data_IF_913385260758
#
_entry.id   IF_913385260758
#
_cell.length_a   1.000
_cell.length_b   1.000
_cell.length_c   1.000
_cell.angle_alpha   90.00
_cell.angle_beta   90.00
_cell.angle_gamma   90.00
#
_symmetry.space_group_name_H-M   'P 1'
#
loop_
_entity.id
_entity.type
_entity.pdbx_description
1 polymer ?
#
# COMPACT_ATOMS: atom_id res chain seq x y z
N UNK A 1 15.40 15.88 -8.94
CA UNK A 1 14.44 15.27 -7.65
C UNK A 1 13.35 16.91 -7.58
N UNK A 2 12.10 15.87 -7.91
CA UNK A 2 10.88 16.66 -7.85
C UNK A 2 10.09 16.37 -6.11
N UNK A 3 10.23 17.34 -5.27
CA UNK A 3 9.85 17.00 -4.20
C UNK A 3 7.98 17.53 -4.30
N UNK A 4 7.83 16.02 -4.53
CA UNK A 4 5.88 15.93 -4.35
C UNK A 4 5.80 16.34 -2.70
N UNK A 5 5.25 17.55 -2.12
CA UNK A 5 5.18 17.67 -0.88
C UNK A 5 3.42 17.81 -1.03
N UNK A 6 2.67 16.55 -0.58
CA UNK A 6 1.31 16.83 -0.63
C UNK A 6 0.52 17.75 0.51
N UNK A 7 1.40 17.54 1.33
CA UNK A 7 0.78 18.26 2.71
C UNK A 7 0.21 19.77 2.54
N UNK A 8 0.98 20.36 1.49
CA UNK A 8 0.69 21.63 1.39
C UNK A 8 -0.76 21.71 0.50
N UNK A 9 -1.69 20.71 -0.10
CA UNK A 9 -3.05 20.48 -0.54
C UNK A 9 -3.77 19.97 0.34
N UNK A 10 -3.82 19.02 1.38
CA UNK A 10 -4.54 18.64 2.24
C UNK A 10 -5.23 19.34 3.32
N UNK A 11 -6.50 19.23 4.08
CA UNK A 11 -6.95 19.32 5.06
C UNK A 11 -6.20 19.16 6.33
N UNK A 12 -5.48 20.28 7.02
CA UNK A 12 -4.86 20.41 8.36
C UNK A 12 -3.39 20.04 8.03
N UNK A 13 -3.09 19.81 6.85
CA UNK A 13 -1.56 19.82 6.21
C UNK A 13 -0.54 18.62 6.85
N UNK A 14 -1.74 17.01 7.01
CA UNK A 14 -1.04 15.95 6.85
C UNK A 14 -1.70 14.83 6.28
N UNK A 15 -1.11 14.01 5.28
CA UNK A 15 -1.51 13.37 4.23
C UNK A 15 -2.93 12.46 5.05
N UNK A 16 -3.85 12.52 4.08
CA UNK A 16 -5.08 11.35 4.21
C UNK A 16 -5.50 10.75 3.62
N UNK A 17 -4.80 10.35 2.06
CA UNK A 17 -5.05 9.54 1.12
C UNK A 17 -3.41 9.07 0.92
N UNK A 18 -3.79 7.34 0.71
CA UNK A 18 -2.54 6.54 0.16
C UNK A 18 -2.20 7.32 -1.46
N UNK A 19 -0.81 8.02 -1.20
CA UNK A 19 0.20 8.14 -2.03
C UNK A 19 0.77 7.42 -3.34
N UNK A 20 0.40 7.15 -4.57
CA UNK A 20 1.09 6.23 -4.97
C UNK A 20 1.85 6.65 -6.48
N UNK A 21 3.20 6.60 -6.07
CA UNK A 21 3.76 7.31 -7.03
C UNK A 21 5.54 6.46 -7.63
N UNK A 22 5.88 6.83 -8.76
CA UNK A 22 6.97 6.01 -9.59
C UNK A 22 8.13 6.77 -9.31
N UNK A 23 9.70 6.91 -8.90
CA UNK A 23 10.65 7.02 -8.55
C UNK A 23 11.82 6.37 -9.99
N UNK A 24 12.27 6.79 -10.71
CA UNK A 24 13.64 6.49 -11.21
C UNK A 24 14.77 6.77 -10.72
N UNK A 25 15.53 5.70 -10.38
CA UNK A 25 16.85 5.78 -9.78
C UNK A 25 17.63 4.33 -10.43
N UNK A 26 18.96 4.98 -11.71
CA UNK A 26 19.74 4.51 -12.32
C UNK A 26 19.01 3.20 -13.44
N UNK A 27 17.86 4.15 -13.97
CA UNK A 27 17.13 3.38 -15.15
C UNK A 27 16.11 1.56 -14.96
N UNK A 28 16.32 1.86 -13.17
CA UNK A 28 15.06 1.15 -12.10
C UNK A 28 14.39 1.94 -12.07
N UNK A 29 13.27 1.19 -11.68
CA UNK A 29 11.72 2.22 -10.70
C UNK A 29 11.52 1.58 -9.92
N UNK A 30 11.23 2.37 -8.86
CA UNK A 30 10.29 2.17 -7.65
C UNK A 30 9.32 2.47 -7.03
N UNK A 31 8.73 1.98 -7.19
CA UNK A 31 6.70 2.51 -6.62
C UNK A 31 6.52 2.37 -5.13
N UNK A 32 6.48 3.56 -5.18
CA UNK A 32 6.35 4.24 -3.34
C UNK A 32 5.06 4.29 -3.11
N UNK A 33 4.32 3.88 -1.73
CA UNK A 33 2.78 3.59 -1.31
C UNK A 33 3.29 4.26 -0.08
N UNK A 34 3.05 6.02 -0.19
CA UNK A 34 2.87 6.91 0.92
C UNK A 34 1.71 6.34 1.87
N UNK A 35 1.79 6.40 3.04
CA UNK A 35 0.54 6.07 3.86
C UNK A 35 0.51 7.13 4.81
N UNK A 36 -0.41 7.46 5.44
CA UNK A 36 -0.72 8.18 6.60
C UNK A 36 0.11 8.31 7.86
N UNK A 37 0.82 8.72 8.75
CA UNK A 37 1.27 8.07 9.96
C UNK A 37 0.34 8.30 11.23
N UNK A 38 -0.68 8.97 11.37
CA UNK A 38 -1.62 9.25 12.09
C UNK A 38 -2.08 7.73 12.69
N UNK A 39 -2.27 7.82 13.99
CA UNK A 39 -3.19 6.79 14.30
C UNK A 39 -4.44 6.36 13.98
N UNK A 40 -5.46 7.33 13.82
CA UNK A 40 -6.46 6.92 12.77
C UNK A 40 -6.74 6.44 11.47
N UNK A 41 -5.79 6.13 10.99
CA UNK A 41 -5.41 5.43 9.74
C UNK A 41 -4.89 4.12 9.49
N UNK A 42 -4.88 3.64 10.78
CA UNK A 42 -4.59 1.90 11.01
C UNK A 42 -4.64 1.20 9.87
N UNK A 43 -5.88 1.44 8.96
CA UNK A 43 -6.49 0.35 8.15
C UNK A 43 -5.66 0.48 6.75
N UNK A 44 -5.37 1.70 6.39
CA UNK A 44 -4.44 2.22 4.99
C UNK A 44 -3.08 1.85 5.59
N UNK A 45 -2.48 2.24 6.64
CA UNK A 45 -1.01 1.19 6.84
C UNK A 45 -1.39 -0.25 6.34
N UNK A 46 -2.29 -1.16 7.03
CA UNK A 46 -2.52 -2.42 7.12
C UNK A 46 -2.48 -2.43 5.20
N UNK A 47 -3.53 -2.22 4.80
CA UNK A 47 -3.58 -2.22 3.27
C UNK A 47 -2.14 -1.73 2.46
N UNK A 48 -1.43 -0.36 2.95
CA UNK A 48 0.07 -0.54 2.11
C UNK A 48 0.69 -1.55 2.21
N UNK A 49 1.02 -2.05 3.65
CA UNK A 49 1.52 -3.38 3.66
C UNK A 49 1.47 -3.98 3.52
N UNK A 50 0.19 -4.40 3.33
CA UNK A 50 -0.34 -5.97 2.12
C UNK A 50 -0.03 -6.13 0.73
N UNK A 51 0.46 -4.69 0.11
CA UNK A 51 0.69 -4.44 -0.81
C UNK A 51 2.02 -4.07 -1.26
N UNK A 52 2.62 -3.92 -0.79
CA UNK A 52 3.82 -3.58 -1.43
C UNK A 52 5.13 -4.82 -0.89
N UNK A 53 6.10 -4.74 -1.07
CA UNK A 53 7.41 -5.95 -1.12
C UNK A 53 8.00 -5.62 0.02
N UNK A 54 8.58 -4.11 0.13
CA UNK A 54 9.22 -3.98 1.20
C UNK A 54 8.67 -2.50 1.66
N UNK A 55 8.70 -3.05 2.88
CA UNK A 55 8.29 -0.90 3.69
C UNK A 55 9.54 -0.15 4.30
N UNK A 56 9.26 1.17 4.40
CA UNK A 56 10.60 1.92 4.60
C UNK A 56 9.56 2.68 6.39
N UNK A 57 10.61 2.24 7.07
CA UNK A 57 10.32 2.61 8.14
C UNK A 57 11.09 3.60 8.63
N UNK A 58 10.35 4.62 8.89
CA UNK A 58 10.92 6.12 9.72
C UNK A 58 10.61 6.39 10.64
N UNK A 59 11.83 6.91 11.33
CA UNK A 59 12.20 7.22 12.51
C UNK A 59 12.76 8.39 12.79
N UNK A 60 12.57 9.48 13.63
CA UNK A 60 13.16 10.65 13.36
C UNK A 60 14.27 10.31 14.75
N UNK A 61 15.47 10.71 14.47
CA UNK A 61 16.76 10.64 15.29
C UNK A 61 16.78 11.60 16.63
N UNK A 62 15.44 12.36 16.47
CA UNK A 62 14.91 13.06 18.05
C UNK A 62 14.63 12.81 19.04
N UNK A 63 13.43 12.05 18.18
CA UNK A 63 11.88 11.36 19.19
C UNK A 63 12.53 10.19 19.62
N UNK A 64 12.96 9.53 18.72
CA UNK A 64 13.06 7.73 19.01
C UNK A 64 11.79 7.00 18.45
N UNK A 65 11.39 5.79 19.23
CA UNK A 65 10.12 4.68 18.89
C UNK A 65 8.98 5.88 19.25
N UNK A 66 7.96 5.75 18.32
CA UNK A 66 6.94 6.47 19.11
C UNK A 66 5.68 4.75 18.83
N UNK A 67 4.55 4.85 19.78
CA UNK A 67 3.32 4.11 19.37
C UNK A 67 3.00 3.62 17.88
N UNK A 68 2.83 4.96 17.21
CA UNK A 68 2.56 4.61 15.46
C UNK A 68 3.79 4.23 14.97
N UNK A 69 5.21 3.77 15.25
CA UNK A 69 5.91 3.53 14.96
C UNK A 69 6.23 1.62 15.22
N UNK A 70 5.79 1.48 16.64
CA UNK A 70 5.53 0.26 16.98
C UNK A 70 4.40 -0.80 16.14
N UNK A 71 3.39 0.37 16.22
CA UNK A 71 2.22 -0.41 15.01
C UNK A 71 2.81 -0.55 13.46
N UNK A 72 3.03 0.35 13.14
CA UNK A 72 3.79 -0.04 11.60
C UNK A 72 4.86 -1.10 11.79
N UNK A 73 5.99 -1.43 12.52
CA UNK A 73 6.41 -2.37 12.55
C UNK A 73 5.41 -3.82 12.61
N UNK A 74 5.02 -3.83 13.69
CA UNK A 74 3.81 -5.11 13.76
C UNK A 74 2.92 -5.41 12.59
N UNK A 75 2.45 -4.43 11.66
CA UNK A 75 2.32 -4.68 10.38
C UNK A 75 2.61 -5.08 9.31
N UNK A 76 3.69 -4.38 9.18
CA UNK A 76 5.02 -5.26 8.28
C UNK A 76 5.41 -6.37 8.95
N UNK A 77 5.37 -6.92 9.85
CA UNK A 77 5.83 -8.48 10.67
C UNK A 77 4.33 -9.16 9.97
N UNK A 78 3.29 -8.48 10.19
CA UNK A 78 1.90 -9.47 10.43
C UNK A 78 1.66 -9.71 8.42
N UNK A 79 2.39 -9.01 7.90
CA UNK A 79 2.28 -8.85 6.54
C UNK A 79 3.89 -9.56 5.73
N UNK A 80 4.76 -10.30 6.36
CA UNK A 80 5.73 -10.88 6.47
C UNK A 80 6.38 -9.87 5.29
N UNK A 81 7.14 -8.91 5.29
CA UNK A 81 7.23 -7.79 4.27
C UNK A 81 8.81 -7.36 5.15
N UNK A 82 9.89 -7.31 4.41
CA UNK A 82 10.88 -6.81 4.49
C UNK A 82 11.15 -5.11 5.30
N UNK A 83 11.58 -4.76 6.34
CA UNK A 83 11.71 -3.81 7.27
C UNK A 83 12.79 -2.96 6.43
N UNK A 84 13.21 -2.01 5.78
CA UNK A 84 14.79 -1.15 5.93
C UNK A 84 13.97 -0.31 6.54
N UNK A 85 15.25 0.64 7.80
CA UNK A 85 14.75 1.47 8.51
C UNK A 85 15.80 2.94 7.80
N UNK A 86 14.79 3.71 7.76
CA UNK A 86 15.06 5.59 7.42
C UNK A 86 15.56 5.97 9.04
N UNK A 87 16.37 6.36 9.39
CA UNK A 87 16.70 7.26 10.88
C UNK A 87 16.39 8.85 10.21
N UNK A 88 15.70 9.24 10.18
CA UNK A 88 15.21 10.90 9.88
C UNK A 88 15.99 11.90 10.56
N UNK A 89 15.96 12.93 10.32
CA UNK A 89 16.79 14.38 11.05
C UNK A 89 17.93 14.46 11.86
N UNK A 90 19.12 13.70 11.11
CA UNK A 90 19.89 13.25 11.76
C UNK A 90 20.75 14.85 11.70
N UNK A 91 20.42 15.89 10.52
CA UNK A 91 20.71 17.11 11.14
C UNK A 91 20.35 17.84 12.09
N UNK A 92 19.40 17.21 13.14
CA UNK A 92 19.29 18.34 14.02
C UNK A 92 20.47 17.71 15.35
N UNK A 93 20.24 19.05 16.06
CA UNK A 93 21.81 19.13 17.25
C UNK A 93 21.26 17.86 18.73
N UNK A 94 19.96 17.28 18.34
CA UNK A 94 19.62 16.17 19.92
C UNK A 94 19.57 15.17 18.69
N UNK A 95 20.09 14.78 17.89
CA UNK A 95 19.73 13.34 17.16
C UNK A 95 20.78 12.31 17.75
N UNK A 96 19.85 11.15 18.03
CA UNK A 96 20.78 10.21 18.68
C UNK A 96 19.99 8.86 17.97
N UNK A 97 21.04 8.34 17.14
CA UNK A 97 21.23 7.37 15.83
C UNK A 97 20.93 5.74 16.64
N UNK A 98 22.58 5.94 17.84
CA UNK A 98 22.25 4.71 18.64
C UNK A 98 21.21 4.25 19.82
N UNK A 99 20.91 5.34 19.93
CA UNK A 99 19.33 5.00 20.85
C UNK A 99 18.05 4.82 19.94
N UNK A 100 17.59 5.10 18.73
CA UNK A 100 17.08 4.54 17.76
C UNK A 100 17.55 3.18 17.83
N UNK A 101 18.70 2.45 17.16
CA UNK A 101 18.92 1.56 17.14
C UNK A 101 18.82 0.56 17.92
N UNK A 102 19.03 1.13 19.67
CA UNK A 102 18.71 0.31 20.52
C UNK A 102 17.42 -0.19 20.80
N UNK A 103 16.64 1.01 21.02
CA UNK A 103 14.87 1.12 20.77
C UNK A 103 14.36 0.02 19.89
N UNK A 104 14.80 0.32 18.59
CA UNK A 104 13.98 -0.82 17.69
C UNK A 104 14.64 -2.00 17.61
N UNK A 105 15.85 -2.29 18.39
CA UNK A 105 16.20 -4.06 18.71
C UNK A 105 15.43 -4.80 19.89
N UNK A 106 14.67 -3.98 20.13
CA UNK A 106 13.70 -4.48 21.38
C UNK A 106 12.53 -5.04 20.53
N UNK A 107 12.52 -4.89 19.24
CA UNK A 107 11.32 -5.14 19.20
C UNK A 107 11.42 -5.85 17.25
N UNK A 108 13.10 -6.65 17.54
CA UNK A 108 13.91 -7.80 17.07
C UNK A 108 14.10 -7.03 15.30
N UNK A 109 14.14 -5.57 15.51
CA UNK A 109 15.31 -4.79 14.17
C UNK A 109 16.23 -5.13 14.46
N UNK A 110 16.91 -5.46 14.81
CA UNK A 110 18.65 -5.56 15.27
C UNK A 110 19.35 -4.91 13.90
N UNK A 111 20.45 -4.01 13.86
CA UNK A 111 21.25 -4.02 12.84
C UNK A 111 21.98 -4.64 12.58
N UNK A 112 22.43 -4.57 11.00
CA UNK A 112 23.69 -5.11 10.44
C UNK A 112 24.75 -5.26 11.24
N UNK A 113 25.12 -3.78 11.93
CA UNK A 113 26.49 -3.66 12.39
C UNK A 113 26.65 -4.47 13.86
N UNK A 114 25.21 -4.86 14.59
CA UNK A 114 25.30 -5.78 15.32
C UNK A 114 24.72 -7.08 15.28
N UNK A 115 25.00 -7.52 14.15
CA UNK A 115 24.89 -9.05 13.85
C UNK A 115 23.41 -9.35 13.47
N UNK A 116 22.46 -7.79 13.31
CA UNK A 116 21.55 -8.62 12.74
C UNK A 116 21.33 -8.79 11.21
N UNK A 117 20.10 -8.60 10.56
CA UNK A 117 19.86 -8.46 8.90
C UNK A 117 18.65 -6.94 8.62
N UNK A 118 18.33 -6.27 9.49
CA UNK A 118 18.06 -5.51 9.67
C UNK A 118 18.96 -4.56 9.03
N UNK A 119 18.22 -3.40 7.44
CA UNK A 119 19.17 -2.79 7.29
C UNK A 119 18.85 -1.36 7.91
N UNK A 120 20.10 -0.18 8.63
CA UNK A 120 19.75 1.05 9.29
C UNK A 120 20.53 1.91 8.09
N UNK A 121 19.46 3.08 7.47
CA UNK A 121 20.32 3.99 6.99
C UNK A 121 19.55 5.46 7.30
N UNK A 122 20.41 6.58 7.78
CA UNK A 122 20.82 7.34 8.52
C UNK A 122 20.27 8.52 7.51
N UNK A 123 19.43 8.84 7.78
CA UNK A 123 18.72 10.48 6.25
C UNK A 123 18.64 11.39 6.95
N UNK A 124 18.67 13.10 6.05
CA UNK A 124 17.91 14.00 6.37
C UNK A 124 16.85 14.04 5.38
N UNK A 125 15.63 14.32 5.82
CA UNK A 125 14.76 14.84 4.15
C UNK A 125 14.99 16.20 4.09
N UNK A 126 15.86 16.90 5.35
CA UNK A 126 15.80 18.48 4.92
C UNK A 126 17.20 18.72 4.18
N UNK A 127 18.01 18.13 4.06
CA UNK A 127 19.19 18.42 3.75
C UNK A 127 19.55 17.58 2.13
N UNK A 128 19.06 16.76 2.50
CA UNK A 128 18.81 15.18 1.37
C UNK A 128 20.00 14.57 1.52
N UNK A 129 20.61 14.56 2.91
CA UNK A 129 21.90 13.56 3.17
C UNK A 129 21.04 12.44 3.07
N UNK A 130 22.00 11.38 2.85
CA UNK A 130 21.40 9.53 2.74
C UNK A 130 20.66 9.33 2.16
N UNK A 131 19.54 9.82 1.18
CA UNK A 131 18.28 9.57 0.47
C UNK A 131 18.71 8.93 -0.39
N UNK A 132 19.96 8.92 -1.24
CA UNK A 132 20.54 8.21 -2.53
C UNK A 132 20.96 6.87 -1.73
N UNK A 133 21.54 7.23 -1.08
CA UNK A 133 21.83 5.67 0.10
C UNK A 133 20.82 4.93 0.19
N UNK A 134 19.94 5.29 0.82
CA UNK A 134 18.12 4.71 1.08
C UNK A 134 17.68 4.10 -0.11
N UNK A 135 17.91 4.78 -1.18
CA UNK A 135 17.16 4.16 -2.57
C UNK A 135 17.98 2.75 -2.89
N UNK A 136 19.35 2.76 -3.12
CA UNK A 136 20.06 2.40 -3.28
C UNK A 136 20.26 1.06 -2.59
N UNK A 137 20.27 1.35 -1.01
CA UNK A 137 19.81 -0.13 -0.57
C UNK A 137 18.29 -0.98 -0.19
N UNK A 138 17.41 -0.18 -1.15
CA UNK A 138 16.10 -0.89 -1.21
C UNK A 138 15.92 -1.25 -2.63
N UNK A 139 16.82 -0.85 -3.88
CA UNK A 139 17.26 -1.49 -4.85
C UNK A 139 18.20 -2.85 -4.55
N UNK A 140 19.10 -2.81 -3.54
CA UNK A 140 19.97 -3.99 -3.50
C UNK A 140 18.92 -5.13 -2.44
N UNK A 141 17.74 -4.80 -1.36
CA UNK A 141 16.95 -5.04 -0.92
C UNK A 141 15.90 -6.08 -1.99
N UNK A 142 15.65 -5.27 -3.13
CA UNK A 142 14.63 -5.88 -3.71
C UNK A 142 15.38 -7.14 -5.04
N UNK A 143 16.71 -6.95 -5.17
CA UNK A 143 17.53 -7.65 -5.39
C UNK A 143 17.98 -9.15 -5.25
N UNK A 144 18.12 -9.22 -3.88
CA UNK A 144 17.99 -10.16 -3.16
C UNK A 144 16.91 -10.72 -2.60
N UNK A 145 15.55 -10.39 -2.50
CA UNK A 145 14.66 -10.67 -2.41
C UNK A 145 13.84 -11.78 -3.68
N UNK A 146 14.77 -11.54 -4.53
CA UNK A 146 14.21 -11.83 -5.92
C UNK A 146 13.08 -11.58 -6.42
N UNK A 147 12.25 -10.51 -6.27
CA UNK A 147 11.20 -10.05 -6.66
C UNK A 147 10.63 -9.66 -8.09
N UNK A 148 9.87 -10.92 -8.34
CA UNK A 148 9.54 -11.18 -10.16
C UNK A 148 8.27 -11.30 -9.84
N UNK A 149 7.68 -11.11 -11.15
CA UNK A 149 6.30 -10.75 -11.96
C UNK A 149 6.25 -10.76 -13.03
N UNK A 150 5.01 -11.85 -13.69
CA UNK A 150 5.04 -11.92 -15.10
C UNK A 150 4.11 -10.87 -15.71
N UNK A 151 4.49 -9.98 -16.55
CA UNK A 151 3.85 -9.24 -17.73
C UNK A 151 3.12 -10.00 -18.33
N UNK A 152 3.27 -10.83 -18.84
CA UNK A 152 2.22 -11.34 -20.06
C UNK A 152 1.10 -12.01 -19.80
N UNK A 153 0.58 -11.99 -18.46
CA UNK A 153 -0.30 -12.76 -17.76
C UNK A 153 -1.72 -11.58 -17.90
N UNK A 154 -2.85 -11.80 -17.55
CA UNK A 154 -3.90 -11.71 -17.45
C UNK A 154 -3.22 -10.25 -16.41
N UNK A 155 -3.87 -9.33 -15.53
CA UNK A 155 -3.44 -8.06 -14.82
C UNK A 155 -4.10 -8.38 -13.98
N UNK A 156 -3.94 -8.26 -13.09
CA UNK A 156 -4.51 -8.41 -11.50
C UNK A 156 -3.34 -7.44 -10.72
N UNK A 157 -3.99 -6.80 -9.57
CA UNK A 157 -3.54 -6.28 -8.47
C UNK A 157 -4.28 -6.11 -7.41
N UNK A 158 -3.95 -4.73 -6.53
CA UNK A 158 -5.16 -4.02 -5.85
C UNK A 158 -5.29 -2.87 -5.87
N UNK A 159 -6.84 -2.32 -5.35
CA UNK A 159 -7.27 -1.39 -5.11
C UNK A 159 -7.08 -0.41 -3.98
N UNK A 160 -6.05 0.31 -4.30
CA UNK A 160 -5.35 1.68 -3.65
C UNK A 160 -6.48 2.43 -2.73
N UNK A 161 -7.18 3.48 -3.56
CA UNK A 161 -8.45 3.95 -3.35
C UNK A 161 -9.32 3.95 -4.32
N UNK A 162 -10.54 4.35 -3.92
CA UNK A 162 -11.76 4.47 -4.45
C UNK A 162 -12.61 5.44 -4.33
N UNK A 163 -13.30 6.26 -4.77
CA UNK A 163 -14.11 7.51 -5.14
C UNK A 163 -15.18 7.76 -6.09
N UNK A 164 -16.22 8.12 -5.87
CA UNK A 164 -17.07 8.86 -6.79
C UNK A 164 -17.09 10.01 -7.29
N UNK A 165 -16.41 10.04 -8.37
CA UNK A 165 -16.21 11.67 -8.96
C UNK A 165 -17.16 12.00 -9.51
N UNK A 166 -18.37 13.42 -9.15
CA UNK A 166 -18.84 13.80 -9.63
C UNK A 166 -19.03 14.09 -11.36
N UNK A 167 -17.83 14.39 -11.98
CA UNK A 167 -17.56 14.12 -13.11
C UNK A 167 -17.02 13.08 -14.19
N UNK A 168 -16.45 12.16 -13.71
CA UNK A 168 -15.84 11.29 -13.93
C UNK A 168 -16.45 9.76 -13.68
N UNK A 169 -17.78 9.48 -12.65
CA UNK A 169 -17.59 8.25 -11.98
C UNK A 169 -17.18 8.19 -11.68
N UNK A 170 -17.39 6.38 -10.71
CA UNK A 170 -16.28 5.34 -10.39
C UNK A 170 -15.07 6.07 -10.85
N UNK A 171 -13.75 5.96 -9.89
CA UNK A 171 -12.62 6.22 -9.85
C UNK A 171 -12.08 5.81 -8.88
N UNK A 172 -10.83 4.47 -9.65
CA UNK A 172 -10.38 4.16 -8.63
C UNK A 172 -8.48 4.37 -9.03
N UNK A 173 -7.93 3.99 -7.78
CA UNK A 173 -6.24 4.31 -8.04
C UNK A 173 -5.74 2.71 -7.39
N UNK A 174 -5.40 1.83 -8.27
CA UNK A 174 -5.00 0.31 -8.23
C UNK A 174 -3.25 0.46 -8.73
N UNK A 175 -3.02 -0.86 -8.00
CA UNK A 175 -1.53 -1.21 -8.16
C UNK A 175 -1.66 -2.53 -8.86
N UNK A 176 -1.29 -2.27 -10.20
CA UNK A 176 -0.39 -3.82 -10.71
C UNK A 176 0.44 -4.64 -10.20
N UNK A 177 0.10 -5.24 -10.04
CA UNK A 177 0.86 -6.78 -9.06
C UNK A 177 1.68 -7.87 -9.78
N UNK A 178 0.33 -8.04 -11.13
CA UNK A 178 1.00 -9.14 -12.34
C UNK A 178 0.09 -8.82 -13.46
N UNK A 179 0.73 -9.30 -14.23
CA UNK A 179 0.67 -8.63 -15.72
C UNK A 179 0.47 -7.85 -16.11
N UNK A 180 -0.10 -7.08 -17.64
CA UNK A 180 -0.37 -5.66 -17.51
C UNK A 180 -1.79 -5.85 -18.06
N UNK A 181 -2.09 -4.42 -17.34
CA UNK A 181 -3.65 -4.07 -17.82
C UNK A 181 -3.81 -3.15 -19.00
N UNK A 182 -4.38 -2.87 -19.40
CA UNK A 182 -4.75 -2.46 -20.46
C UNK A 182 -6.07 -1.74 -20.94
N UNK A 183 -6.06 -0.37 -21.60
CA UNK A 183 -7.51 0.35 -21.98
C UNK A 183 -8.34 -0.83 -23.11
N UNK A 184 -9.61 -0.60 -22.70
CA UNK A 184 -10.39 -1.63 -23.02
C UNK A 184 -10.54 -2.78 -22.10
N UNK A 185 -9.82 -3.30 -21.79
CA UNK A 185 -9.69 -4.49 -21.11
C UNK A 185 -11.13 -4.61 -19.89
N UNK A 186 -11.79 -5.68 -20.03
CA UNK A 186 -12.81 -6.12 -18.69
C UNK A 186 -12.11 -6.29 -17.43
N UNK A 187 -12.92 -5.97 -16.28
CA UNK A 187 -12.02 -6.30 -14.96
C UNK A 187 -13.36 -6.59 -14.54
N UNK A 188 -13.06 -6.77 -12.94
CA UNK A 188 -14.02 -7.18 -12.01
C UNK A 188 -13.16 -6.84 -10.36
N UNK A 189 -13.17 -6.32 -9.17
CA UNK A 189 -13.03 -5.33 -8.68
C UNK A 189 -14.13 -5.86 -7.31
N UNK A 190 -14.10 -7.00 -6.70
CA UNK A 190 -14.88 -7.11 -5.89
C UNK A 190 -15.96 -6.88 -6.07
N UNK A 191 -17.32 -5.97 -5.89
CA UNK A 191 -18.17 -6.10 -5.99
C UNK A 191 -18.48 -5.14 -7.09
N UNK A 192 -17.82 -4.56 -7.65
CA UNK A 192 -17.82 -3.95 -8.93
C UNK A 192 -16.92 -4.09 -9.91
N UNK A 193 -17.56 -3.95 -11.20
CA UNK A 193 -16.66 -4.75 -12.68
C UNK A 193 -16.87 -3.07 -13.84
N UNK A 194 -16.32 -3.64 -14.72
CA UNK A 194 -16.73 -2.52 -15.96
C UNK A 194 -15.44 -2.41 -16.74
N UNK A 195 -15.18 -1.71 -18.16
CA UNK A 195 -14.13 -1.89 -19.07
C UNK A 195 -13.63 -0.63 -18.78
N UNK A 196 -12.04 -0.80 -18.30
CA UNK A 196 -11.34 0.65 -18.53
C UNK A 196 -10.90 1.13 -19.42
N UNK A 197 -11.97 2.73 -19.27
CA UNK A 197 -12.03 3.47 -20.36
C UNK A 197 -10.82 4.29 -20.51
N UNK A 198 -10.42 4.75 -19.32
CA UNK A 198 -9.12 5.62 -19.65
C UNK A 198 -7.99 4.97 -18.24
N UNK A 199 -6.42 4.95 -18.13
CA UNK A 199 -5.94 4.85 -17.20
C UNK A 199 -4.77 6.49 -17.18
N UNK A 200 -4.93 6.85 -16.46
CA UNK A 200 -3.76 8.19 -15.65
C UNK A 200 -2.87 7.41 -14.89
N UNK A 201 -1.44 7.84 -15.19
CA UNK A 201 -0.37 7.55 -14.29
C UNK A 201 -0.50 8.48 -13.20
N UNK A 202 0.85 8.20 -12.45
CA UNK A 202 1.07 9.35 -11.34
C UNK A 202 1.36 10.62 -11.22
N UNK A 203 1.60 10.87 -13.05
CA UNK A 203 1.69 12.16 -13.38
C UNK A 203 0.74 13.07 -14.11
N UNK A 204 -0.16 12.49 -13.75
CA UNK A 204 -1.48 12.61 -14.50
C UNK A 204 -1.81 12.50 -16.35
N UNK A 205 -0.85 11.80 -16.43
CA UNK A 205 -0.69 11.18 -18.15
C UNK A 205 -1.50 9.85 -18.65
N UNK A 206 -2.51 9.99 -19.50
CA UNK A 206 -3.02 8.86 -20.15
C UNK A 206 -2.03 7.67 -20.81
N UNK A 207 -2.36 6.98 -19.97
CA UNK A 207 -1.49 5.67 -20.32
C UNK A 207 -2.82 4.58 -21.16
N UNK A 208 -1.86 3.62 -21.84
CA UNK A 208 -2.38 2.83 -22.81
C UNK A 208 -2.54 1.60 -21.88
N UNK A 209 -1.24 1.07 -21.53
CA UNK A 209 -0.81 -0.11 -20.59
C UNK A 209 0.09 0.44 -19.26
N UNK A 210 -0.48 -0.42 -18.43
CA UNK A 210 -0.11 -0.76 -16.97
C UNK A 210 0.57 -1.99 -16.76
N UNK A 211 1.93 -1.98 -16.53
CA UNK A 211 2.71 -3.60 -16.20
C UNK A 211 2.71 -3.34 -14.69
N UNK A 212 3.60 -4.65 -14.18
CA UNK A 212 3.39 -4.53 -12.48
C UNK A 212 4.20 -3.38 -12.40
N UNK A 213 3.76 -3.45 -10.59
CA UNK A 213 4.31 -2.55 -9.92
C UNK A 213 4.04 -0.69 -10.10
N UNK A 214 2.99 -0.91 -11.28
CA UNK A 214 2.46 0.43 -11.85
C UNK A 214 1.08 0.57 -11.38
N UNK A 215 1.21 2.08 -10.47
CA UNK A 215 -0.05 2.73 -10.00
C UNK A 215 -0.19 3.29 -11.19
N UNK A 216 -1.95 3.54 -10.81
CA UNK A 216 -2.71 4.06 -12.50
C UNK A 216 -4.34 4.56 -11.15
N UNK A 217 -4.53 5.22 -11.72
CA UNK A 217 -6.00 5.66 -12.00
C UNK A 217 -7.14 5.26 -13.03
N UNK A 218 -7.87 4.42 -12.66
CA UNK A 218 -8.61 3.70 -13.69
C UNK A 218 -10.21 4.57 -13.70
N UNK A 219 -10.84 4.54 -14.87
CA UNK A 219 -12.14 4.92 -15.21
C UNK A 219 -13.00 3.60 -15.89
N UNK A 220 -14.14 3.51 -15.62
CA UNK A 220 -15.33 2.73 -16.23
C UNK A 220 -15.75 1.64 -15.56
N UNK A 221 -15.44 1.86 -14.17
CA UNK A 221 -16.11 1.10 -13.18
C UNK A 221 -17.81 1.40 -13.38
N UNK A 222 -18.00 0.09 -12.88
CA UNK A 222 -19.69 0.09 -12.77
C UNK A 222 -20.24 0.58 -11.12
N UNK A 223 -19.44 0.46 -10.44
CA UNK A 223 -19.37 1.53 -9.10
C UNK A 223 -18.10 1.09 -8.22
N UNK A 224 -18.23 2.28 -7.31
CA UNK A 224 -17.43 2.66 -6.47
C UNK A 224 -16.89 1.46 -5.46
N UNK A 225 -15.44 0.60 -6.03
CA UNK A 225 -14.70 -0.74 -5.20
C UNK A 225 -14.94 -0.06 -3.80
N UNK A 226 -14.31 -1.25 -2.81
CA UNK A 226 -13.72 -1.06 -1.60
C UNK A 226 -12.46 -0.73 -2.04
N UNK A 227 -11.48 -0.24 -1.12
CA UNK A 227 -10.23 -0.28 -1.05
C UNK A 227 -9.75 -1.68 0.13
N UNK A 228 -8.76 -1.58 -1.00
CA UNK A 228 -7.64 -3.19 -0.54
C UNK A 228 -8.24 -4.38 -0.92
N UNK A 229 -9.39 -4.41 -2.12
CA UNK A 229 -9.89 -5.39 -2.83
C UNK A 229 -9.20 -5.48 -3.89
N UNK A 230 -9.20 -6.77 -4.76
CA UNK A 230 -8.27 -7.35 -5.60
C UNK A 230 -9.29 -7.42 -7.06
N UNK A 231 -8.30 -6.60 -7.76
CA UNK A 231 -8.97 -6.47 -9.14
C UNK A 231 -8.54 -7.77 -9.80
N UNK A 232 -8.99 -8.26 -10.89
CA UNK A 232 -8.66 -8.79 -12.02
C UNK A 232 -8.96 -8.73 -13.74
N UNK A 233 -8.30 -8.97 -14.71
CA UNK A 233 -8.73 -8.29 -15.64
C UNK A 233 -9.40 -10.50 -16.70
N UNK A 234 -10.84 -9.70 -17.29
CA UNK A 234 -11.48 -10.73 -17.30
C UNK A 234 -11.55 -11.22 -18.70
N UNK A 235 -12.14 -12.64 -19.82
CA UNK A 235 -12.14 -12.23 -21.32
C UNK A 235 -13.41 -11.73 -21.36
N UNK A 236 -14.21 -11.30 -20.80
CA UNK A 236 -15.34 -10.68 -21.12
C UNK A 236 -16.03 -9.72 -20.01
N UNK A 237 -16.60 -8.54 -20.78
CA UNK A 237 -17.73 -8.39 -19.52
C UNK A 237 -18.62 -8.90 -18.81
N UNK A 238 -19.34 -9.83 -19.28
CA UNK A 238 -20.10 -11.15 -19.12
C UNK A 238 -19.21 -11.57 -17.79
N UNK A 239 -18.28 -12.21 -17.85
CA UNK A 239 -17.65 -12.72 -17.20
C UNK A 239 -16.80 -11.76 -15.99
N UNK A 240 -16.65 -10.50 -16.10
CA UNK A 240 -16.66 -9.72 -15.15
C UNK A 240 -17.76 -9.33 -14.36
N UNK A 241 -18.99 -9.19 -14.46
CA UNK A 241 -20.03 -8.81 -14.28
C UNK A 241 -20.53 -10.19 -13.51
N UNK A 242 -20.15 -11.78 -13.77
CA UNK A 242 -20.48 -12.95 -13.07
C UNK A 242 -19.73 -12.64 -12.10
N UNK A 243 -18.20 -12.53 -11.82
CA UNK A 243 -16.99 -12.47 -10.62
C UNK A 243 -17.92 -11.67 -9.65
N UNK A 244 -18.12 -10.40 -10.05
CA UNK A 244 -18.64 -9.85 -8.91
C UNK A 244 -20.43 -9.89 -8.47
N UNK A 245 -20.81 -10.58 -9.32
CA UNK A 245 -22.51 -11.06 -8.76
C UNK A 245 -21.70 -12.22 -7.59
N UNK A 246 -21.23 -13.38 -8.08
CA UNK A 246 -20.39 -14.36 -7.07
C UNK A 246 -19.85 -13.71 -5.39
N UNK A 247 -19.48 -12.95 -5.95
CA UNK A 247 -19.04 -12.01 -4.52
C UNK A 247 -19.84 -11.51 -3.69
N UNK A 248 -20.70 -10.69 -4.95
CA UNK A 248 -21.77 -10.46 -3.45
C UNK A 248 -22.54 -11.43 -3.16
N UNK A 249 -22.84 -12.55 -3.77
CA UNK A 249 -23.82 -14.02 -3.25
C UNK A 249 -23.11 -14.36 -1.90
N UNK A 250 -21.03 -14.45 -2.36
CA UNK A 250 -20.31 -15.25 -1.22
C UNK A 250 -20.33 -13.97 0.21
N UNK A 251 -20.71 -13.20 0.18
CA UNK A 251 -20.67 -11.85 0.81
C UNK A 251 -21.89 -11.88 1.92
N UNK A 252 -22.81 -11.84 1.19
CA UNK A 252 -24.19 -12.06 1.68
C UNK A 252 -24.42 -13.66 2.69
N UNK A 253 -24.14 -14.17 1.93
CA UNK A 253 -23.96 -16.10 2.47
C UNK A 253 -23.04 -15.70 3.67
N UNK A 254 -22.19 -15.31 4.06
CA UNK A 254 -21.00 -15.12 5.24
C UNK A 254 -22.00 -14.50 6.33
N UNK A 255 -22.84 -12.80 5.66
CA UNK A 255 -22.77 -12.79 6.33
C UNK A 255 -24.34 -13.06 6.97
N UNK A 256 -25.37 -13.40 6.73
CA UNK A 256 -26.53 -14.52 7.23
C UNK A 256 -25.61 -15.54 8.22
N UNK A 257 -24.42 -15.96 7.85
CA UNK A 257 -24.13 -17.17 8.83
C UNK A 257 -23.95 -15.95 9.89
N UNK A 258 -22.87 -15.76 9.85
CA UNK A 258 -22.13 -14.89 11.12
C UNK A 258 -23.50 -14.16 11.81
N UNK A 259 -24.92 -13.60 11.66
CA UNK A 259 -26.24 -13.15 11.91
C UNK A 259 -26.60 -14.36 12.71
N UNK A 260 -26.73 -15.31 11.91
CA UNK A 260 -27.27 -16.79 12.63
C UNK A 260 -26.79 -17.27 13.51
N UNK A 261 -25.25 -17.10 13.91
CA UNK A 261 -23.91 -17.47 15.08
C UNK A 261 -24.61 -16.57 16.15
N UNK A 262 -24.58 -15.17 16.20
CA UNK A 262 -24.89 -14.35 16.79
C UNK A 262 -26.28 -14.67 17.62
N UNK A 263 -27.23 -14.63 16.61
CA UNK A 263 -28.58 -15.01 17.40
C UNK A 263 -28.34 -16.26 18.09
N UNK A 264 -27.85 -17.53 17.54
CA UNK A 264 -27.48 -18.62 18.32
C UNK A 264 -26.87 -18.63 19.62
N UNK A 265 -26.25 -17.66 20.07
CA UNK A 265 -25.61 -17.53 21.21
C UNK A 265 -26.25 -16.57 22.10
N UNK A 266 -26.83 -15.65 21.92
CA UNK A 266 -28.15 -14.91 22.30
C UNK A 266 -29.12 -15.72 22.54
N UNK A 267 -29.49 -16.52 22.11
CA UNK A 267 -30.84 -17.71 23.01
C UNK A 267 -30.03 -18.33 23.84
N UNK A 268 -28.47 -18.58 23.67
CA UNK A 268 -27.93 -20.08 25.11
C UNK A 268 -27.67 -19.31 26.08
N UNK A 269 -27.22 -18.21 26.02
CA UNK A 269 -27.22 -16.55 27.42
C UNK A 269 -28.46 -16.26 27.92
N UNK A 270 -29.80 -16.92 27.28
CA UNK A 270 -30.86 -16.33 28.32
C UNK A 270 -31.70 -17.64 29.28
N UNK A 271 -31.38 -18.99 28.78
CA UNK A 271 -31.66 -20.10 29.46
C UNK A 271 -30.65 -20.53 30.28
N UNK A 272 -29.95 -19.63 31.04
CA UNK A 272 -29.01 -19.83 32.38
C UNK A 272 -29.29 -18.81 33.24
N UNK A 273 -30.18 -18.39 33.46
CA UNK A 273 -31.32 -17.40 34.47
C UNK A 273 -32.41 -18.32 35.49
#
# INVERSE_FOLDING_TARGET
MYKRQVTDREAGGITQHIGAYVVSINGQKITFLDTPGHEAFTAMRLRGAKSTDIAILVVAADDGVMPQTVEAINHAKAAGIEIVVAINKIDKPNANIDRVKQELSEYELIPEDWGGSTIFVPVSAHTHEGIDQLLEMLLLTAEVSELKANPKRKARGVIIEAQLDKGRGAVATVLVQKGTLTVGEPIACGSAYGKVRAMIDDKGRRVKEAGPSMPVEILGLSSVPDAGETFVACDSEKDARNFAETYISEGKAKLLEAVSYTHLRAHETTLHL
#
